data_IF_243770279924
#
_entry.id   IF_243770279924
#
_cell.length_a   1.000
_cell.length_b   1.000
_cell.length_c   1.000
_cell.angle_alpha   90.00
_cell.angle_beta   90.00
_cell.angle_gamma   90.00
#
_symmetry.space_group_name_H-M   'P 1'
#
loop_
_entity.id
_entity.type
_entity.pdbx_description
1 polymer ?
#
# COMPACT_ATOMS: atom_id res chain seq x y z
N UNK A 1 -39.77 -31.46 -44.19
CA UNK A 1 -38.68 -32.18 -42.99
C UNK A 1 -37.49 -31.85 -43.51
N UNK A 2 -36.79 -30.77 -43.17
CA UNK A 2 -35.67 -30.36 -43.03
C UNK A 2 -34.60 -30.26 -42.14
N UNK A 3 -33.88 -31.55 -41.63
CA UNK A 3 -33.33 -31.98 -40.59
C UNK A 3 -32.16 -30.57 -40.09
N UNK A 4 -32.32 -30.56 -38.67
CA UNK A 4 -31.83 -29.73 -37.75
C UNK A 4 -30.69 -30.15 -38.12
N UNK A 5 -29.61 -28.56 -38.02
CA UNK A 5 -28.25 -28.40 -38.23
C UNK A 5 -27.99 -28.38 -36.35
N UNK A 6 -27.12 -29.27 -36.18
CA UNK A 6 -26.79 -29.01 -34.47
C UNK A 6 -25.52 -27.97 -35.00
N UNK A 7 -26.17 -27.14 -34.05
CA UNK A 7 -25.14 -25.96 -33.73
C UNK A 7 -24.56 -26.72 -32.72
N UNK A 8 -23.30 -26.68 -32.70
CA UNK A 8 -22.88 -27.53 -31.18
C UNK A 8 -21.77 -25.60 -30.85
N UNK A 9 -22.29 -25.35 -29.69
CA UNK A 9 -21.18 -23.95 -29.42
C UNK A 9 -20.18 -24.42 -29.17
N UNK A 10 -19.63 -23.85 -30.10
CA UNK A 10 -17.78 -23.36 -30.01
C UNK A 10 -17.52 -23.03 -28.45
N UNK A 11 -17.19 -23.79 -27.41
CA UNK A 11 -16.70 -23.89 -26.70
C UNK A 11 -15.29 -23.06 -26.83
N UNK A 12 -15.95 -21.81 -26.51
CA UNK A 12 -13.99 -20.97 -27.04
C UNK A 12 -13.32 -21.70 -25.38
N UNK A 13 -12.14 -22.09 -26.39
CA UNK A 13 -10.45 -22.45 -25.34
C UNK A 13 -10.71 -21.74 -24.19
N UNK A 14 -11.43 -21.85 -23.44
CA UNK A 14 -10.56 -21.36 -22.06
C UNK A 14 -9.33 -21.45 -21.68
N UNK A 15 -8.58 -20.18 -21.41
CA UNK A 15 -7.14 -19.98 -21.31
C UNK A 15 -6.37 -21.34 -19.91
N UNK A 16 -5.63 -21.70 -19.88
CA UNK A 16 -5.25 -22.84 -19.33
C UNK A 16 -3.73 -22.65 -18.42
N UNK A 17 -3.41 -23.14 -17.92
CA UNK A 17 -2.63 -23.03 -16.87
C UNK A 17 -1.88 -24.06 -17.59
N UNK A 18 0.21 -23.96 -17.72
CA UNK A 18 0.67 -24.72 -18.49
C UNK A 18 1.95 -25.60 -17.79
N UNK A 19 1.77 -26.72 -17.48
CA UNK A 19 2.35 -27.53 -16.80
C UNK A 19 3.75 -28.40 -17.78
N UNK A 20 4.66 -27.38 -17.18
CA UNK A 20 5.99 -27.82 -18.02
C UNK A 20 6.28 -30.10 -18.05
N UNK A 21 7.06 -30.64 -18.66
CA UNK A 21 7.06 -31.99 -18.64
C UNK A 21 8.62 -31.24 -17.55
N UNK A 22 8.51 -32.33 -16.48
CA UNK A 22 9.81 -32.18 -15.66
C UNK A 22 10.43 -33.32 -15.74
N UNK A 23 11.80 -33.30 -16.15
CA UNK A 23 12.84 -34.32 -16.30
C UNK A 23 13.15 -34.67 -14.72
N UNK A 24 13.49 -36.10 -14.61
CA UNK A 24 14.01 -37.07 -12.95
C UNK A 24 14.40 -35.94 -12.03
N UNK A 25 15.99 -35.33 -13.05
CA UNK A 25 17.02 -34.74 -12.34
C UNK A 25 16.41 -33.58 -11.85
N UNK A 26 15.66 -32.80 -12.67
CA UNK A 26 15.05 -31.64 -11.89
C UNK A 26 13.98 -31.61 -10.73
N UNK A 27 12.83 -32.99 -11.18
CA UNK A 27 12.23 -33.89 -9.69
C UNK A 27 12.92 -33.89 -8.68
N UNK A 28 14.09 -34.51 -9.01
CA UNK A 28 15.10 -34.86 -7.61
C UNK A 28 15.68 -33.93 -6.88
N UNK A 29 15.97 -32.85 -7.62
CA UNK A 29 16.38 -31.28 -7.34
C UNK A 29 15.08 -30.58 -6.71
N UNK A 30 13.80 -30.77 -6.66
CA UNK A 30 12.54 -30.25 -6.26
C UNK A 30 12.12 -30.77 -4.98
N UNK A 31 12.84 -31.96 -4.77
CA UNK A 31 12.13 -33.00 -3.62
C UNK A 31 13.39 -32.61 -2.63
N UNK A 32 14.84 -32.27 -3.15
CA UNK A 32 15.76 -31.75 -2.42
C UNK A 32 15.79 -30.58 -1.65
N UNK A 33 15.21 -29.76 -2.50
CA UNK A 33 15.01 -28.18 -1.67
C UNK A 33 13.59 -27.96 -1.00
N UNK A 34 12.80 -29.09 -0.77
CA UNK A 34 11.65 -28.63 -0.81
C UNK A 34 11.40 -29.70 0.47
N UNK A 35 12.84 -30.48 0.90
CA UNK A 35 12.51 -31.87 2.08
C UNK A 35 11.73 -32.80 1.38
N UNK A 36 10.73 -32.56 0.89
CA UNK A 36 9.80 -33.53 0.53
C UNK A 36 10.43 -34.93 -0.26
N UNK A 37 9.96 -36.16 0.36
CA UNK A 37 11.01 -37.23 -0.41
C UNK A 37 10.12 -37.56 -1.63
N UNK A 38 10.51 -38.42 -2.40
CA UNK A 38 9.72 -39.02 -3.37
C UNK A 38 10.33 -40.54 -3.19
N UNK A 39 8.90 -41.50 -3.24
CA UNK A 39 8.67 -42.85 -3.08
C UNK A 39 8.49 -43.09 -4.18
N UNK A 40 8.74 -44.33 -3.94
CA UNK A 40 8.80 -45.84 -5.13
C UNK A 40 7.19 -45.42 -5.84
N UNK A 41 6.18 -45.48 -4.91
CA UNK A 41 5.21 -45.54 -6.04
C UNK A 41 4.94 -44.09 -6.50
N UNK A 42 5.28 -42.87 -5.98
CA UNK A 42 5.27 -41.89 -6.93
C UNK A 42 6.20 -41.61 -8.39
N UNK A 43 7.13 -42.21 -8.05
CA UNK A 43 8.32 -42.89 -9.75
C UNK A 43 7.42 -43.48 -10.54
N UNK A 44 6.14 -44.88 -9.85
CA UNK A 44 6.01 -45.55 -10.83
C UNK A 44 4.84 -45.05 -11.22
N UNK A 45 3.99 -44.04 -10.78
CA UNK A 45 2.44 -42.94 -10.89
C UNK A 45 2.65 -42.84 -12.52
N UNK A 46 1.60 -42.63 -13.31
CA UNK A 46 1.80 -42.36 -14.75
C UNK A 46 1.76 -40.91 -15.23
N UNK A 47 1.57 -40.34 -13.40
CA UNK A 47 1.28 -38.62 -13.64
C UNK A 47 2.65 -37.68 -13.25
N UNK A 48 3.34 -38.72 -12.84
CA UNK A 48 4.66 -38.63 -12.48
C UNK A 48 4.97 -37.35 -11.28
N UNK A 49 5.85 -36.26 -11.89
CA UNK A 49 5.91 -35.15 -11.33
C UNK A 49 4.80 -34.70 -10.69
N UNK A 50 4.03 -34.32 -11.53
CA UNK A 50 2.86 -33.46 -11.31
C UNK A 50 1.75 -33.46 -10.14
N UNK A 51 1.99 -35.54 -10.29
CA UNK A 51 0.96 -36.23 -8.96
C UNK A 51 1.79 -36.29 -7.86
N UNK A 52 2.97 -36.27 -7.78
CA UNK A 52 3.63 -36.02 -6.73
C UNK A 52 4.07 -34.92 -5.88
N UNK A 53 3.69 -33.56 -6.96
CA UNK A 53 3.55 -32.19 -6.47
C UNK A 53 2.18 -32.27 -5.63
N UNK A 54 0.95 -32.75 -6.47
CA UNK A 54 -0.23 -32.23 -5.66
C UNK A 54 -0.51 -33.37 -4.37
N UNK A 55 -0.07 -34.79 -4.65
CA UNK A 55 -0.13 -35.68 -3.09
C UNK A 55 0.78 -35.76 -2.41
N UNK A 56 1.72 -35.15 -2.18
CA UNK A 56 2.71 -34.80 -1.50
C UNK A 56 2.76 -33.37 -0.85
N UNK A 57 1.68 -32.19 -1.37
CA UNK A 57 1.35 -31.02 -0.70
C UNK A 57 2.58 -30.12 -1.00
N UNK A 58 3.32 -30.31 -2.19
CA UNK A 58 4.83 -29.82 -2.36
C UNK A 58 4.46 -28.49 -2.97
N UNK A 59 5.20 -27.40 -1.63
CA UNK A 59 5.22 -25.87 -2.00
C UNK A 59 5.23 -25.58 -3.47
N UNK A 60 4.47 -24.84 -3.74
CA UNK A 60 4.25 -23.98 -5.26
C UNK A 60 4.27 -22.45 -5.91
N UNK A 61 4.95 -22.57 -6.44
CA UNK A 61 5.22 -21.10 -7.20
C UNK A 61 3.98 -20.83 -8.85
N UNK A 62 3.35 -19.89 -8.64
CA UNK A 62 2.39 -19.57 -9.77
C UNK A 62 3.58 -18.29 -10.63
N UNK A 63 3.62 -18.53 -11.89
CA UNK A 63 4.49 -17.24 -12.23
C UNK A 63 3.43 -16.92 -13.92
N UNK A 64 3.99 -15.95 -14.28
CA UNK A 64 3.36 -15.39 -15.51
C UNK A 64 4.21 -16.07 -16.99
N UNK A 65 4.18 -16.74 -17.68
CA UNK A 65 4.64 -17.19 -18.75
C UNK A 65 5.67 -18.29 -18.02
N UNK A 66 6.21 -19.58 -19.77
CA UNK A 66 6.34 -20.99 -19.59
C UNK A 66 7.82 -20.80 -19.38
N UNK A 67 8.65 -19.93 -19.85
CA UNK A 67 10.42 -19.75 -19.76
C UNK A 67 10.73 -19.44 -18.01
N UNK A 68 9.65 -18.43 -17.87
CA UNK A 68 9.78 -17.98 -16.14
C UNK A 68 9.37 -19.45 -14.78
N UNK A 69 8.75 -20.44 -15.70
CA UNK A 69 9.03 -21.60 -14.76
C UNK A 69 9.61 -22.29 -15.35
N UNK A 70 10.09 -22.67 -16.31
CA UNK A 70 11.32 -23.44 -16.88
C UNK A 70 12.69 -23.43 -16.01
N UNK A 71 12.67 -21.79 -15.89
CA UNK A 71 14.03 -21.40 -15.01
C UNK A 71 13.58 -21.28 -13.50
N UNK A 72 12.61 -21.75 -12.83
CA UNK A 72 12.73 -21.70 -11.18
C UNK A 72 12.24 -23.58 -11.24
N UNK A 73 11.56 -24.18 -12.13
CA UNK A 73 11.57 -25.51 -11.93
C UNK A 73 13.01 -25.98 -12.40
N UNK A 74 14.32 -25.46 -12.91
CA UNK A 74 15.73 -25.82 -13.29
C UNK A 74 16.00 -25.25 -11.80
N UNK A 75 16.30 -24.62 -11.29
CA UNK A 75 16.40 -23.68 -10.00
C UNK A 75 15.81 -24.67 -8.55
N UNK A 76 14.65 -25.87 -8.61
CA UNK A 76 14.63 -26.68 -7.75
C UNK A 76 13.15 -26.43 -7.51
N UNK A 77 12.27 -25.30 -7.74
CA UNK A 77 11.22 -25.01 -7.48
C UNK A 77 9.78 -25.16 -8.05
N UNK A 78 9.42 -26.55 -7.67
CA UNK A 78 7.82 -26.78 -8.29
C UNK A 78 7.10 -25.77 -8.87
N UNK A 79 6.76 -25.29 -10.08
CA UNK A 79 6.26 -24.10 -10.70
C UNK A 79 5.15 -24.45 -12.20
N UNK A 80 4.04 -23.86 -11.71
CA UNK A 80 3.11 -23.80 -12.82
C UNK A 80 3.64 -22.51 -13.73
N UNK A 81 3.08 -22.16 -14.90
CA UNK A 81 3.01 -21.29 -15.67
C UNK A 81 1.45 -20.43 -15.34
N UNK A 82 1.13 -19.50 -15.84
CA UNK A 82 0.31 -19.09 -16.51
C UNK A 82 0.18 -18.24 -17.62
N UNK A 83 -0.38 -17.86 -18.49
CA UNK A 83 -0.22 -17.09 -20.00
C UNK A 83 -0.48 -15.75 -19.49
N UNK A 84 -0.83 -15.61 -18.11
CA UNK A 84 -0.98 -14.13 -17.79
C UNK A 84 -1.44 -13.66 -16.46
N UNK A 85 -1.39 -12.84 -15.61
CA UNK A 85 -1.33 -12.21 -14.55
C UNK A 85 -3.20 -12.49 -13.91
N UNK A 86 -3.90 -12.66 -14.80
CA UNK A 86 -5.67 -12.95 -14.30
C UNK A 86 -6.03 -13.91 -15.09
N UNK A 87 -5.01 -15.14 -15.66
CA UNK A 87 -5.23 -16.32 -16.28
C UNK A 87 -5.60 -16.78 -15.24
N UNK A 88 -5.07 -17.30 -14.06
CA UNK A 88 -5.27 -17.64 -13.18
C UNK A 88 -7.13 -18.12 -12.15
N UNK A 89 -7.46 -17.39 -12.63
CA UNK A 89 -8.74 -17.12 -11.85
C UNK A 89 -10.37 -16.78 -13.40
N UNK A 90 -11.52 -17.11 -13.13
CA UNK A 90 -12.47 -16.30 -14.09
C UNK A 90 -13.19 -15.87 -12.80
N UNK A 91 -14.38 -14.92 -13.61
CA UNK A 91 -15.21 -14.11 -12.87
C UNK A 91 -16.45 -14.42 -13.61
N UNK A 92 -17.67 -15.22 -13.70
CA UNK A 92 -18.77 -15.33 -14.17
C UNK A 92 -19.24 -14.06 -14.47
N UNK A 93 -20.01 -14.11 -16.20
CA UNK A 93 -20.39 -13.36 -16.86
C UNK A 93 -21.68 -13.99 -17.60
N UNK A 94 -22.35 -12.93 -17.99
CA UNK A 94 -23.71 -13.41 -18.26
C UNK A 94 -23.49 -13.09 -20.28
N UNK A 95 -24.44 -13.17 -20.78
CA UNK A 95 -24.23 -13.70 -21.80
C UNK A 95 -24.13 -12.06 -22.84
N UNK A 96 -24.36 -11.07 -22.32
CA UNK A 96 -23.72 -9.65 -22.21
C UNK A 96 -22.38 -9.65 -21.86
N UNK A 97 -21.36 -10.23 -21.30
CA UNK A 97 -20.36 -9.94 -21.20
C UNK A 97 -20.34 -8.78 -19.60
N UNK A 98 -21.61 -8.76 -18.89
CA UNK A 98 -21.63 -8.34 -17.76
C UNK A 98 -21.19 -9.37 -16.20
N UNK A 99 -20.74 -8.51 -15.30
CA UNK A 99 -20.29 -9.84 -14.19
C UNK A 99 -21.15 -9.92 -13.42
N UNK A 100 -21.63 -11.31 -13.29
CA UNK A 100 -23.20 -12.12 -13.07
C UNK A 100 -22.22 -13.19 -11.84
N UNK A 101 -21.25 -13.19 -11.21
CA UNK A 101 -21.18 -14.01 -10.01
C UNK A 101 -19.80 -13.56 -9.27
N UNK A 102 -19.47 -14.65 -8.32
CA UNK A 102 -18.18 -14.67 -7.54
C UNK A 102 -16.97 -15.07 -8.53
N UNK A 103 -15.92 -14.32 -8.21
CA UNK A 103 -14.61 -15.05 -8.92
C UNK A 103 -14.42 -16.49 -8.34
N UNK A 104 -13.54 -17.17 -9.36
CA UNK A 104 -13.07 -18.40 -8.64
C UNK A 104 -12.04 -19.33 -9.33
N UNK A 105 -11.17 -19.92 -9.11
CA UNK A 105 -10.01 -20.34 -9.61
C UNK A 105 -10.02 -21.24 -10.80
N UNK A 106 -9.30 -21.25 -11.52
CA UNK A 106 -9.48 -22.42 -13.12
C UNK A 106 -9.28 -23.45 -12.27
N UNK A 107 -10.01 -24.61 -12.79
CA UNK A 107 -9.81 -25.80 -12.52
C UNK A 107 -8.19 -26.79 -12.19
N UNK A 108 -7.75 -26.20 -12.85
CA UNK A 108 -5.97 -26.29 -13.19
C UNK A 108 -5.68 -26.15 -11.59
N UNK A 109 -5.52 -24.51 -11.32
CA UNK A 109 -4.80 -24.15 -10.04
C UNK A 109 -5.97 -24.43 -8.65
N UNK A 110 -6.95 -24.73 -8.89
CA UNK A 110 -8.01 -25.03 -8.00
C UNK A 110 -7.33 -26.40 -7.50
N UNK A 111 -6.89 -27.73 -8.65
CA UNK A 111 -6.99 -28.77 -8.25
C UNK A 111 -5.12 -29.34 -7.20
N UNK A 112 -4.91 -28.15 -7.06
CA UNK A 112 -3.55 -27.78 -6.21
C UNK A 112 -3.55 -26.85 -5.58
N UNK A 113 -4.83 -26.42 -5.16
CA UNK A 113 -4.83 -25.60 -4.26
C UNK A 113 -6.10 -26.27 -2.64
N UNK A 114 -4.63 -26.90 -2.30
CA UNK A 114 -5.20 -27.70 -1.01
C UNK A 114 -4.87 -27.39 0.52
N UNK A 115 -5.26 -27.51 1.56
CA UNK A 115 -5.38 -26.91 2.62
C UNK A 115 -3.99 -27.46 3.31
N UNK A 116 -3.09 -26.26 3.90
CA UNK A 116 -2.22 -25.55 4.12
C UNK A 116 -0.71 -25.81 2.78
N UNK A 117 -1.42 -25.95 1.81
CA UNK A 117 0.02 -26.02 0.66
C UNK A 117 0.31 -24.42 0.87
N UNK A 118 1.77 -24.23 1.06
CA UNK A 118 2.16 -23.15 0.92
C UNK A 118 2.52 -22.81 -1.12
N UNK A 119 1.64 -21.41 -1.01
CA UNK A 119 1.49 -21.43 -2.57
C UNK A 119 2.65 -20.35 -2.54
N UNK A 120 3.59 -19.35 -3.40
CA UNK A 120 4.33 -18.06 -4.02
C UNK A 120 3.75 -17.74 -5.31
N UNK A 121 3.50 -16.53 -5.30
CA UNK A 121 2.79 -15.62 -6.64
C UNK A 121 4.11 -14.78 -6.44
N UNK A 122 4.83 -15.38 -8.19
CA UNK A 122 6.28 -14.92 -8.64
C UNK A 122 5.33 -14.06 -9.94
N UNK A 123 4.80 -13.30 -10.46
CA UNK A 123 4.88 -12.30 -11.36
C UNK A 123 5.54 -11.19 -11.52
N UNK A 124 5.97 -10.69 -13.11
CA UNK A 124 6.87 -9.73 -13.73
C UNK A 124 6.63 -8.30 -12.63
N UNK A 125 8.12 -8.15 -12.41
CA UNK A 125 8.32 -6.89 -12.31
C UNK A 125 7.97 -5.50 -13.46
N UNK A 126 7.39 -4.77 -13.26
CA UNK A 126 6.91 -3.48 -14.04
C UNK A 126 7.04 -2.19 -13.35
N UNK A 127 6.88 -1.21 -14.06
CA UNK A 127 7.38 0.40 -14.30
C UNK A 127 6.28 1.03 -13.90
N UNK A 128 5.58 0.63 -15.19
CA UNK A 128 4.16 1.21 -15.54
C UNK A 128 3.41 1.41 -14.49
N UNK A 129 2.67 2.17 -13.94
CA UNK A 129 1.68 2.32 -12.70
C UNK A 129 0.40 1.57 -13.21
N UNK A 130 0.37 1.62 -14.25
CA UNK A 130 -0.94 0.95 -14.70
C UNK A 130 -0.75 -0.81 -14.70
N UNK A 131 0.27 -0.59 -15.17
CA UNK A 131 0.79 -2.37 -15.23
C UNK A 131 0.84 -2.79 -14.10
N UNK A 132 1.28 -1.93 -13.19
CA UNK A 132 1.88 -2.66 -11.55
C UNK A 132 0.31 -2.73 -10.64
N UNK A 133 -0.56 -1.79 -11.17
CA UNK A 133 -1.49 -1.93 -10.65
C UNK A 133 -2.45 -2.87 -10.55
N UNK A 134 -2.67 -3.27 -11.77
CA UNK A 134 -3.29 -4.85 -12.48
C UNK A 134 -2.66 -5.94 -12.37
N UNK A 135 -1.21 -5.77 -11.93
CA UNK A 135 -0.75 -7.31 -11.44
C UNK A 135 -0.76 -6.90 -10.09
N UNK A 136 -0.93 -6.14 -9.51
CA UNK A 136 -0.79 -5.93 -7.96
C UNK A 136 -3.08 -6.35 -7.79
N UNK A 137 -3.34 -5.98 -7.95
CA UNK A 137 -4.85 -6.47 -8.27
C UNK A 137 -4.92 -7.89 -8.54
N UNK A 138 -4.66 -8.05 -9.46
CA UNK A 138 -4.43 -10.33 -9.93
C UNK A 138 -3.95 -11.02 -8.82
N UNK A 139 -2.56 -10.59 -8.32
CA UNK A 139 -1.96 -10.77 -6.73
C UNK A 139 -3.10 -11.29 -5.99
N UNK A 140 -3.29 -10.18 -5.32
CA UNK A 140 -4.82 -10.31 -4.42
C UNK A 140 -5.54 -10.76 -4.61
N UNK A 141 -6.40 -10.95 -6.04
CA UNK A 141 -7.61 -11.49 -6.21
C UNK A 141 -6.97 -13.49 -6.27
N UNK A 142 -6.30 -13.53 -6.65
CA UNK A 142 -6.15 -14.99 -6.83
C UNK A 142 -5.50 -15.37 -5.53
N UNK A 143 -4.28 -14.54 -4.91
CA UNK A 143 -4.16 -15.34 -3.53
C UNK A 143 -5.06 -15.19 -2.58
N UNK A 144 -6.21 -14.44 -2.81
CA UNK A 144 -7.47 -14.57 -1.82
C UNK A 144 -8.16 -15.89 -2.03
N UNK A 145 -8.02 -16.38 -3.29
CA UNK A 145 -9.26 -17.48 -3.60
C UNK A 145 -8.11 -18.31 -3.18
N UNK A 146 -7.20 -18.68 -3.28
CA UNK A 146 -6.42 -19.56 -3.01
C UNK A 146 -5.65 -19.82 -1.46
N UNK A 147 -5.90 -18.77 -0.42
CA UNK A 147 -6.38 -18.57 0.97
C UNK A 147 -7.80 -19.48 1.44
N UNK A 148 -8.76 -19.16 0.61
CA UNK A 148 -9.98 -19.27 0.56
C UNK A 148 -10.37 -21.45 0.15
N UNK A 149 -9.57 -21.80 -0.27
CA UNK A 149 -8.64 -23.18 0.02
C UNK A 149 -8.22 -23.66 0.68
N UNK A 150 -8.03 -22.39 1.93
CA UNK A 150 -6.93 -23.37 2.75
C UNK A 150 -5.29 -23.03 2.72
N UNK A 151 -4.57 -22.61 1.26
CA UNK A 151 -3.74 -22.28 1.42
C UNK A 151 -3.09 -21.05 1.99
N UNK A 152 -1.48 -21.52 2.17
CA UNK A 152 -1.23 -20.38 2.74
C UNK A 152 -0.08 -19.81 1.65
N UNK A 153 -0.29 -18.33 1.46
CA UNK A 153 -0.04 -17.39 0.00
C UNK A 153 0.87 -16.71 0.64
N UNK A 154 1.99 -16.54 -0.45
CA UNK A 154 3.10 -15.81 -0.11
C UNK A 154 3.22 -14.75 -1.12
N UNK A 155 4.05 -13.91 -1.37
CA UNK A 155 4.12 -13.28 -2.41
C UNK A 155 5.93 -13.16 -2.51
N UNK A 156 6.59 -13.12 -3.89
CA UNK A 156 7.54 -12.78 -4.38
C UNK A 156 7.82 -11.54 -5.04
N UNK A 157 7.88 -10.31 -4.63
CA UNK A 157 8.06 -9.05 -5.36
C UNK A 157 9.86 -9.53 -5.82
N UNK A 158 9.92 -8.87 -7.18
CA UNK A 158 11.39 -9.10 -8.07
C UNK A 158 11.73 -7.51 -8.17
N UNK A 159 12.88 -7.43 -7.38
CA UNK A 159 13.41 -6.16 -6.61
C UNK A 159 13.52 -5.10 -7.96
N UNK A 160 13.63 -5.66 -9.65
CA UNK A 160 13.82 -4.87 -10.48
C UNK A 160 15.14 -5.07 -10.79
N UNK A 161 16.40 -4.03 -11.76
CA UNK A 161 15.19 -3.78 -12.65
C UNK A 161 15.12 -5.07 -13.73
N UNK A 162 15.59 -6.35 -13.56
CA UNK A 162 14.88 -7.23 -14.25
C UNK A 162 13.39 -7.93 -14.22
N UNK A 163 12.86 -7.61 -15.41
CA UNK A 163 11.24 -8.01 -15.61
C UNK A 163 10.80 -9.14 -14.93
N UNK A 164 11.61 -10.06 -15.75
CA UNK A 164 11.10 -11.70 -15.06
C UNK A 164 11.75 -12.71 -14.05
N UNK A 165 11.58 -13.70 -13.30
CA UNK A 165 12.20 -14.00 -12.64
C UNK A 165 13.23 -15.26 -13.20
N UNK A 166 13.38 -15.47 -14.64
CA UNK A 166 14.43 -15.68 -15.36
C UNK A 166 15.23 -15.04 -16.11
N UNK A 167 14.76 -13.89 -16.05
CA UNK A 167 15.64 -12.97 -16.52
C UNK A 167 16.71 -12.38 -14.89
N UNK A 168 15.73 -12.37 -13.92
CA UNK A 168 16.71 -12.53 -12.35
C UNK A 168 17.52 -12.95 -11.96
N UNK A 169 17.38 -14.27 -12.15
CA UNK A 169 18.14 -15.55 -12.21
C UNK A 169 19.75 -15.13 -12.80
N UNK A 170 19.03 -15.34 -14.30
CA UNK A 170 20.72 -14.89 -15.13
C UNK A 170 21.69 -13.43 -14.60
N UNK A 171 20.70 -13.22 -14.70
CA UNK A 171 21.33 -11.38 -13.52
C UNK A 171 22.04 -12.02 -12.73
N UNK A 172 21.28 -12.46 -11.67
CA UNK A 172 22.31 -12.44 -10.21
C UNK A 172 22.19 -13.73 -9.30
N UNK A 173 22.08 -14.72 -10.53
CA UNK A 173 22.00 -16.36 -9.98
C UNK A 173 21.25 -16.88 -9.11
N UNK A 174 21.10 -18.14 -8.86
CA UNK A 174 20.16 -18.64 -8.26
C UNK A 174 20.08 -18.53 -6.79
N UNK A 175 21.20 -18.28 -6.27
CA UNK A 175 21.17 -18.18 -4.77
C UNK A 175 20.24 -16.66 -4.53
N UNK A 176 20.76 -15.47 -5.23
CA UNK A 176 19.83 -14.32 -4.87
C UNK A 176 18.22 -14.62 -5.44
N UNK A 177 18.04 -16.18 -5.98
CA UNK A 177 16.49 -16.31 -6.02
C UNK A 177 16.14 -16.78 -4.89
N UNK A 178 16.76 -17.64 -3.84
CA UNK A 178 16.68 -18.31 -3.32
C UNK A 178 16.46 -17.74 -1.65
N UNK A 179 17.12 -16.38 -1.66
CA UNK A 179 16.55 -15.47 -0.75
C UNK A 179 15.83 -14.45 -0.81
N UNK A 180 15.02 -14.38 -2.09
CA UNK A 180 14.07 -13.77 -2.21
C UNK A 180 12.97 -15.03 -2.15
N UNK A 181 12.81 -15.78 -1.94
CA UNK A 181 11.96 -16.90 -2.16
C UNK A 181 11.98 -17.05 -0.23
N UNK A 182 12.77 -17.59 0.14
CA UNK A 182 12.90 -17.27 1.88
C UNK A 182 12.25 -16.24 2.38
N UNK A 183 12.52 -14.99 1.69
CA UNK A 183 12.09 -14.05 2.26
C UNK A 183 10.44 -13.46 1.97
N UNK A 184 10.32 -14.09 1.01
CA UNK A 184 8.82 -14.29 0.27
C UNK A 184 7.67 -13.90 1.21
N UNK A 185 6.79 -13.11 1.39
CA UNK A 185 5.73 -11.98 2.13
C UNK A 185 4.58 -12.59 2.67
N UNK A 186 4.01 -12.74 3.25
CA UNK A 186 2.64 -13.78 3.32
C UNK A 186 1.82 -12.35 2.72
N UNK A 187 0.57 -13.08 2.08
CA UNK A 187 -0.22 -11.82 1.52
C UNK A 187 -1.32 -10.72 2.02
N UNK A 188 -1.35 -10.89 3.30
CA UNK A 188 -1.51 -10.13 4.29
C UNK A 188 -0.90 -8.99 4.28
N UNK A 189 0.28 -9.80 4.56
CA UNK A 189 1.49 -8.49 4.83
C UNK A 189 1.50 -8.16 3.70
N UNK A 190 1.68 -8.17 2.34
CA UNK A 190 2.11 -7.67 1.56
C UNK A 190 0.57 -6.94 0.84
N UNK A 191 -0.36 -7.02 1.25
CA UNK A 191 -1.45 -6.32 0.99
C UNK A 191 -1.25 -5.14 1.71
N UNK A 192 -1.18 -5.20 3.16
CA UNK A 192 -0.68 -4.05 4.38
C UNK A 192 0.82 -3.31 3.46
N UNK A 193 1.50 -3.20 3.01
CA UNK A 193 2.53 -2.61 2.53
C UNK A 193 2.04 -1.74 1.32
N UNK A 194 1.37 -2.60 0.68
CA UNK A 194 0.92 -2.05 -0.65
C UNK A 194 0.04 -0.21 -0.46
N UNK A 195 -0.40 0.00 0.34
CA UNK A 195 -1.38 0.90 1.23
C UNK A 195 -0.11 1.88 2.38
N UNK A 196 0.71 1.26 2.34
CA UNK A 196 1.71 2.46 2.70
C UNK A 196 2.81 2.95 1.63
N UNK A 197 2.31 2.60 0.64
CA UNK A 197 3.73 2.75 -0.57
C UNK A 197 3.23 4.49 -0.94
N UNK A 198 4.42 5.19 -1.27
CA UNK A 198 4.44 6.34 -2.13
C UNK A 198 5.41 6.04 -3.11
N UNK A 199 4.24 5.72 -4.64
CA UNK A 199 5.28 5.44 -5.50
C UNK A 199 5.39 6.83 -6.84
N UNK A 200 5.01 7.95 -6.40
CA UNK A 200 5.02 8.87 -6.93
C UNK A 200 6.77 9.67 -6.52
N UNK A 201 7.71 9.94 -8.29
CA UNK A 201 8.59 10.43 -7.87
C UNK A 201 9.00 11.29 -7.03
N UNK A 202 10.24 10.87 -6.14
CA UNK A 202 10.59 12.35 -5.40
C UNK A 202 11.22 13.38 -6.23
N UNK A 203 11.02 14.61 -5.81
CA UNK A 203 11.91 15.67 -6.43
C UNK A 203 12.46 16.00 -5.72
N UNK A 204 12.21 15.64 -4.50
CA UNK A 204 13.52 15.47 -3.45
C UNK A 204 13.76 14.47 -2.86
N UNK A 205 14.67 12.97 -2.64
CA UNK A 205 15.33 12.30 -1.54
C UNK A 205 16.20 12.81 -0.92
N UNK A 206 15.94 12.22 0.76
CA UNK A 206 16.93 12.24 1.10
C UNK A 206 17.30 11.17 2.13
N UNK A 207 18.44 11.17 2.89
CA UNK A 207 18.98 10.29 3.98
C UNK A 207 19.45 10.50 5.15
N UNK A 208 18.22 11.84 5.56
CA UNK A 208 19.34 12.58 6.37
C UNK A 208 18.43 12.82 8.13
N UNK A 209 18.72 12.75 9.58
CA UNK A 209 17.88 12.44 10.48
C UNK A 209 16.98 14.05 10.30
N UNK A 210 17.32 15.06 10.59
CA UNK A 210 16.94 16.24 10.32
C UNK A 210 16.51 16.86 8.97
N UNK A 211 15.28 17.31 8.96
CA UNK A 211 14.60 18.21 7.78
C UNK A 211 15.44 19.60 7.54
N UNK A 212 16.69 19.51 8.30
CA UNK A 212 17.32 21.31 8.16
C UNK A 212 17.70 21.87 6.91
N UNK A 213 17.18 23.04 6.21
CA UNK A 213 17.97 23.30 5.46
C UNK A 213 17.38 22.83 4.03
N UNK A 214 16.03 22.13 4.08
CA UNK A 214 14.67 21.75 3.15
C UNK A 214 14.24 22.94 2.27
N UNK A 215 14.77 22.95 1.48
CA UNK A 215 13.63 24.03 0.47
C UNK A 215 12.56 23.62 -0.51
N UNK A 216 11.46 24.57 -0.90
CA UNK A 216 10.49 24.26 -1.87
C UNK A 216 10.42 25.30 -2.81
N UNK A 217 10.88 24.82 -4.20
CA UNK A 217 10.29 25.65 -5.06
C UNK A 217 9.03 26.45 -4.75
N UNK A 218 9.11 28.22 -4.76
CA UNK A 218 8.24 28.61 -4.43
C UNK A 218 6.87 28.46 -5.47
N UNK A 219 7.39 28.11 -6.84
CA UNK A 219 5.89 27.91 -7.80
C UNK A 219 5.36 25.98 -7.33
N UNK A 220 5.85 25.76 -6.37
CA UNK A 220 4.84 24.05 -5.91
C UNK A 220 3.88 24.50 -5.09
N UNK A 221 2.59 23.74 -5.42
CA UNK A 221 1.24 24.23 -4.70
C UNK A 221 0.55 23.11 -4.15
N UNK A 222 1.33 21.80 -4.33
CA UNK A 222 0.77 20.74 -3.51
C UNK A 222 2.22 19.68 -3.48
N UNK A 223 2.73 20.26 -2.10
CA UNK A 223 3.73 19.39 -1.64
C UNK A 223 3.62 17.98 -0.52
N UNK A 224 4.27 16.89 -0.30
CA UNK A 224 4.26 15.98 0.13
C UNK A 224 5.37 15.67 0.90
N UNK A 225 5.72 15.63 2.04
CA UNK A 225 6.91 15.01 2.82
C UNK A 225 6.21 13.69 3.66
N UNK A 226 6.91 12.78 3.39
CA UNK A 226 7.04 11.69 3.61
C UNK A 226 8.36 11.45 4.39
N UNK A 227 8.51 11.49 5.78
CA UNK A 227 9.30 11.29 6.31
C UNK A 227 8.93 10.67 7.53
N UNK A 228 9.84 10.02 8.41
CA UNK A 228 10.41 8.81 9.13
C UNK A 228 9.69 9.99 10.72
N UNK A 229 9.08 8.93 11.86
CA UNK A 229 8.79 10.27 13.04
C UNK A 229 10.21 10.49 13.79
N UNK A 230 10.11 11.33 14.24
CA UNK A 230 11.68 11.76 15.23
C UNK A 230 12.76 12.70 14.26
N UNK A 231 11.87 12.85 12.54
CA UNK A 231 13.13 13.18 11.82
C UNK A 231 13.17 14.96 11.85
N UNK A 232 12.26 15.97 12.68
CA UNK A 232 12.11 16.88 12.41
C UNK A 232 10.90 17.46 11.28
N UNK A 233 9.96 16.34 11.10
CA UNK A 233 8.60 17.19 9.66
C UNK A 233 7.97 18.18 10.36
N UNK A 234 7.91 18.19 11.55
CA UNK A 234 6.94 19.30 12.53
C UNK A 234 7.76 20.96 12.30
N UNK A 235 9.22 20.17 12.22
CA UNK A 235 9.88 21.45 12.87
C UNK A 235 10.30 22.16 11.23
N UNK A 236 9.89 21.55 10.62
CA UNK A 236 10.49 22.27 9.10
C UNK A 236 8.67 22.66 8.82
N UNK A 237 8.01 22.21 9.16
CA UNK A 237 6.69 23.32 8.85
C UNK A 237 6.30 24.08 9.75
N UNK A 238 6.95 24.42 10.75
CA UNK A 238 7.28 25.68 11.13
C UNK A 238 7.99 26.86 10.53
N UNK A 239 9.53 26.42 10.01
CA UNK A 239 9.81 27.30 9.10
C UNK A 239 9.09 27.47 7.63
N UNK A 240 7.99 26.59 7.14
CA UNK A 240 6.86 26.97 6.27
C UNK A 240 5.81 28.17 6.56
N UNK A 241 5.61 28.09 7.80
CA UNK A 241 4.55 28.44 8.82
C UNK A 241 5.12 30.06 8.22
N UNK A 242 6.51 30.51 9.09
CA UNK A 242 7.14 31.59 9.29
C UNK A 242 7.02 32.20 7.79
N UNK A 243 7.96 31.56 6.88
CA UNK A 243 7.83 32.00 5.13
C UNK A 243 6.11 32.53 4.91
N UNK A 244 5.28 32.16 4.74
CA UNK A 244 3.85 31.86 4.59
C UNK A 244 3.55 33.51 5.22
N UNK A 245 3.63 33.54 6.87
CA UNK A 245 3.60 34.59 7.46
C UNK A 245 3.97 35.70 6.79
N UNK A 246 5.75 35.72 6.37
CA UNK A 246 6.33 36.60 6.19
C UNK A 246 5.99 37.15 4.72
N UNK A 247 5.19 36.10 3.58
CA UNK A 247 4.74 36.88 2.35
C UNK A 247 2.96 37.34 2.52
N UNK A 248 2.58 37.94 4.11
CA UNK A 248 1.62 37.86 4.20
C UNK A 248 0.02 36.87 3.70
N UNK A 249 0.53 35.50 4.08
CA UNK A 249 -0.43 34.06 3.41
C UNK A 249 -0.84 34.29 5.10
N UNK A 250 -2.44 33.33 5.07
CA UNK A 250 -2.34 32.66 6.35
C UNK A 250 -2.52 31.21 6.47
N UNK A 251 -2.08 30.88 7.62
CA UNK A 251 -2.12 29.39 7.78
C UNK A 251 -3.53 28.69 8.22
N UNK A 252 -4.31 27.68 7.96
CA UNK A 252 -5.17 26.54 8.42
C UNK A 252 -4.40 25.24 8.49
N UNK A 253 -4.23 25.06 9.52
CA UNK A 253 -4.04 23.66 10.38
C UNK A 253 -5.33 22.82 10.49
N UNK A 254 -5.13 22.04 9.53
CA UNK A 254 -6.15 20.57 9.63
C UNK A 254 -5.67 19.46 10.19
N UNK A 255 -6.41 19.02 11.72
CA UNK A 255 -5.78 18.07 12.21
C UNK A 255 -6.63 17.18 12.56
N UNK A 256 -6.98 15.85 13.37
CA UNK A 256 -7.88 14.90 13.75
C UNK A 256 -8.25 15.13 15.15
N UNK A 257 -7.19 15.83 16.20
CA UNK A 257 -7.79 15.81 17.62
C UNK A 257 -6.95 17.02 17.58
N UNK A 258 -8.22 17.66 18.86
CA UNK A 258 -8.39 18.98 19.38
C UNK A 258 -6.70 19.29 19.96
N UNK A 259 -6.41 18.40 21.02
CA UNK A 259 -5.19 18.55 21.81
C UNK A 259 -3.67 18.54 20.91
N UNK A 260 -4.26 17.64 19.84
CA UNK A 260 -2.78 17.92 18.89
C UNK A 260 -2.79 19.23 18.09
N UNK A 261 -4.10 19.40 17.49
CA UNK A 261 -3.98 20.67 17.09
C UNK A 261 -3.63 21.46 17.70
N UNK A 262 -4.04 21.76 19.12
CA UNK A 262 -3.93 23.17 19.96
C UNK A 262 -1.96 23.12 20.49
N UNK A 263 -1.24 21.70 20.27
CA UNK A 263 -0.13 21.75 20.37
C UNK A 263 0.68 21.93 19.03
N UNK A 264 0.12 22.05 18.08
CA UNK A 264 0.81 22.01 16.56
C UNK A 264 0.68 23.73 16.77
N UNK A 265 -0.29 24.52 16.37
CA UNK A 265 -0.75 25.77 16.65
C UNK A 265 0.16 26.46 17.45
N UNK A 266 0.29 26.55 19.00
CA UNK A 266 1.24 26.34 19.90
C UNK A 266 2.54 26.72 19.29
N UNK A 267 3.13 25.73 18.64
CA UNK A 267 4.18 25.54 18.12
C UNK A 267 4.65 26.43 16.59
N UNK A 268 3.47 25.97 16.09
CA UNK A 268 3.63 27.27 14.77
C UNK A 268 3.37 28.97 14.91
N UNK A 269 2.77 29.43 16.17
CA UNK A 269 2.33 30.54 16.73
C UNK A 269 1.50 30.86 16.60
N UNK A 270 0.64 30.08 15.57
CA UNK A 270 -1.07 30.16 15.06
C UNK A 270 -2.26 29.85 16.37
N UNK A 271 -3.15 30.70 16.42
CA UNK A 271 -3.94 30.38 17.69
C UNK A 271 -4.66 28.81 16.97
N UNK A 272 -5.67 28.54 17.73
CA UNK A 272 -6.68 27.17 17.72
C UNK A 272 -7.87 27.93 17.57
N UNK A 273 -8.37 27.52 17.26
CA UNK A 273 -10.15 27.91 17.02
C UNK A 273 -10.57 27.86 18.18
N UNK A 274 -10.40 27.13 18.97
CA UNK A 274 -10.81 27.71 20.38
C UNK A 274 -10.63 29.00 21.11
N UNK A 275 -9.64 29.46 21.26
CA UNK A 275 -8.65 30.26 21.17
C UNK A 275 -9.08 31.96 20.44
N UNK A 276 -9.26 31.74 19.31
CA UNK A 276 -9.40 32.71 18.24
C UNK A 276 -10.98 33.68 18.67
N UNK A 277 -11.66 33.11 19.51
CA UNK A 277 -13.03 33.65 20.28
C UNK A 277 -12.85 35.11 21.21
N UNK A 278 -11.23 34.80 21.80
CA UNK A 278 -11.02 35.79 22.75
C UNK A 278 -10.16 37.14 22.35
N UNK A 279 -9.80 36.68 21.11
CA UNK A 279 -8.47 37.98 20.46
C UNK A 279 -9.20 38.42 19.02
N UNK A 280 -9.69 39.58 18.92
CA UNK A 280 -10.21 39.95 17.84
C UNK A 280 -8.92 40.39 16.48
N UNK A 281 -7.52 40.06 16.67
CA UNK A 281 -6.68 39.68 15.81
C UNK A 281 -6.42 38.49 15.69
N UNK A 282 -7.07 37.57 16.42
CA UNK A 282 -6.95 35.74 16.29
C UNK A 282 -6.69 34.77 15.25
N UNK A 283 -7.44 35.46 14.24
CA UNK A 283 -6.91 34.84 12.92
C UNK A 283 -6.39 35.56 11.59
N UNK A 284 -5.68 36.83 11.97
CA UNK A 284 -4.71 37.77 11.65
C UNK A 284 -4.02 36.92 10.70
N UNK A 285 -3.34 35.99 10.61
CA UNK A 285 -2.09 35.06 10.80
C UNK A 285 -2.81 33.39 10.54
N UNK A 286 -3.93 33.23 10.14
CA UNK A 286 -4.69 31.52 10.36
C UNK A 286 -4.96 31.54 11.70
N UNK A 287 -5.33 29.91 11.53
CA UNK A 287 -5.91 29.09 12.87
C UNK A 287 -5.67 28.11 12.35
N UNK A 288 -5.64 26.95 13.76
CA UNK A 288 -5.37 25.41 13.17
C UNK A 288 -6.99 24.66 14.22
N UNK A 289 -7.64 23.70 13.43
CA UNK A 289 -8.91 23.01 13.80
C UNK A 289 -8.94 21.51 13.04
N UNK A 290 -9.74 21.23 14.09
CA UNK A 290 -10.05 19.47 13.81
C UNK A 290 -11.06 19.78 12.18
N UNK A 291 -10.55 18.52 11.53
CA UNK A 291 -10.84 18.32 10.61
C UNK A 291 -13.10 18.05 10.82
N UNK A 292 -13.33 18.07 11.73
CA UNK A 292 -14.42 17.69 12.32
C UNK A 292 -15.67 19.01 11.92
N UNK A 293 -14.38 20.28 12.48
CA UNK A 293 -15.14 21.47 12.38
C UNK A 293 -15.02 21.88 10.63
N UNK A 294 -14.90 21.27 9.93
CA UNK A 294 -15.21 22.20 8.31
C UNK A 294 -16.32 22.47 7.83
N UNK A 295 -17.23 22.88 8.85
CA UNK A 295 -18.49 23.51 8.50
C UNK A 295 -18.87 24.37 9.17
N UNK A 296 -20.28 25.39 8.98
CA UNK A 296 -20.61 26.73 9.19
C UNK A 296 -20.95 26.58 10.89
N UNK A 297 -21.77 25.49 10.87
CA UNK A 297 -22.15 25.37 12.29
C UNK A 297 -20.96 25.55 13.44
N UNK A 298 -20.00 24.99 13.21
CA UNK A 298 -18.44 24.75 14.21
C UNK A 298 -18.19 26.14 14.31
N UNK A 299 -17.24 26.04 15.48
CA UNK A 299 -16.74 26.66 16.77
C UNK A 299 -15.75 27.69 15.35
N UNK A 300 -15.52 27.24 13.96
CA UNK A 300 -14.79 28.18 12.98
C UNK A 300 -15.50 28.74 12.27
N UNK A 301 -17.00 28.40 12.38
CA UNK A 301 -17.86 29.00 11.15
C UNK A 301 -17.31 28.71 9.87
N UNK A 302 -16.68 27.84 9.51
CA UNK A 302 -15.52 27.55 8.57
C UNK A 302 -16.48 27.86 7.58
N UNK A 303 -15.71 28.89 6.26
CA UNK A 303 -16.04 29.09 5.25
C UNK A 303 -14.57 28.43 3.90
N UNK A 304 -14.64 27.72 3.08
CA UNK A 304 -14.06 27.26 2.71
C UNK A 304 -13.03 28.48 1.18
N UNK A 305 -14.50 29.61 1.39
CA UNK A 305 -14.30 30.44 0.28
C UNK A 305 -13.05 31.52 0.34
N UNK A 306 -12.72 31.69 1.70
CA UNK A 306 -11.71 32.93 2.77
C UNK A 306 -10.24 32.25 2.39
N UNK A 307 -10.23 31.16 1.89
CA UNK A 307 -8.95 30.75 1.68
C UNK A 307 -7.99 30.44 0.75
N UNK A 308 -8.27 31.43 -0.58
CA UNK A 308 -8.09 31.58 -1.72
C UNK A 308 -6.68 32.38 -1.31
N UNK A 309 -5.50 31.99 -1.96
CA UNK A 309 -4.20 32.42 -1.71
C UNK A 309 -3.41 31.95 -0.74
N UNK A 310 -3.62 31.47 0.35
CA UNK A 310 -3.31 30.51 1.81
C UNK A 310 -2.83 29.58 1.50
N UNK A 311 -2.53 28.70 2.68
CA UNK A 311 -1.61 27.97 2.89
C UNK A 311 -2.19 26.89 3.70
N UNK A 312 -2.40 25.96 3.08
CA UNK A 312 -3.02 24.41 4.18
C UNK A 312 -2.14 23.48 4.63
N UNK A 313 -1.91 22.99 5.93
CA UNK A 313 -1.11 22.22 6.53
C UNK A 313 -1.94 21.01 6.95
N UNK A 314 -1.64 19.93 6.72
CA UNK A 314 -2.14 18.54 7.25
C UNK A 314 -1.41 18.22 7.15
N UNK A 315 -0.28 18.01 8.95
CA UNK A 315 0.41 17.04 9.29
C UNK A 315 -0.39 16.08 10.06
N UNK A 316 0.18 14.73 9.82
CA UNK A 316 -0.35 13.50 9.70
C UNK A 316 -1.30 12.72 8.74
N UNK A 317 -1.38 13.66 7.65
CA UNK A 317 -2.41 13.39 6.69
C UNK A 317 -3.54 12.32 6.59
N UNK A 318 -2.86 11.12 6.65
CA UNK A 318 -3.38 9.77 6.22
C UNK A 318 -3.90 9.40 7.17
N UNK A 319 -3.82 10.09 8.56
CA UNK A 319 -4.70 9.39 9.73
C UNK A 319 -5.91 10.70 10.49
N UNK A 320 -5.78 12.40 9.66
CA UNK A 320 -7.20 13.05 9.36
C UNK A 320 -7.69 12.79 8.15
N UNK A 321 -7.24 11.73 6.68
CA UNK A 321 -7.98 11.21 5.91
C UNK A 321 -8.75 10.08 6.53
N UNK A 322 -8.10 9.28 7.35
CA UNK A 322 -9.13 8.32 7.84
C UNK A 322 -9.67 8.53 8.58
N UNK A 323 -9.77 9.16 9.73
CA UNK A 323 -10.51 9.68 10.92
C UNK A 323 -12.29 10.31 10.29
N UNK A 324 -11.57 10.94 8.79
CA UNK A 324 -12.61 11.78 7.83
C UNK A 324 -13.36 11.18 7.24
N UNK A 325 -13.19 9.45 6.78
CA UNK A 325 -13.68 8.63 5.97
C UNK A 325 -14.58 7.52 7.27
N UNK A 326 -13.66 7.18 8.12
CA UNK A 326 -14.15 6.34 9.41
C UNK A 326 -14.62 6.66 10.19
N UNK A 327 -14.45 7.82 11.17
CA UNK A 327 -14.54 7.93 12.19
C UNK A 327 -16.03 8.10 13.00
N UNK A 328 -17.02 7.58 13.41
CA UNK A 328 -17.66 7.87 14.08
C UNK A 328 -18.03 9.14 15.45
N UNK A 329 -16.73 10.35 15.55
CA UNK A 329 -17.52 11.24 16.41
C UNK A 329 -18.01 12.34 15.60
N UNK A 330 -17.91 13.55 15.65
CA UNK A 330 -19.30 14.45 15.13
C UNK A 330 -18.87 14.80 13.82
N UNK A 331 -18.05 14.57 13.03
CA UNK A 331 -17.61 14.06 11.62
C UNK A 331 -18.93 13.17 11.07
N UNK A 332 -19.11 12.46 11.63
CA UNK A 332 -20.59 11.35 11.55
C UNK A 332 -21.66 12.21 11.21
N UNK A 333 -21.86 12.62 11.61
CA UNK A 333 -23.59 13.76 11.63
C UNK A 333 -23.45 14.84 10.55
N UNK A 334 -21.72 15.32 10.64
CA UNK A 334 -21.61 16.14 8.85
C UNK A 334 -21.19 15.49 7.97
N UNK A 335 -20.47 14.49 8.07
CA UNK A 335 -19.16 14.04 6.84
C UNK A 335 -19.25 14.56 5.56
N UNK A 336 -20.76 14.68 4.76
CA UNK A 336 -21.09 15.05 3.17
C UNK A 336 -20.83 16.83 3.74
N UNK A 337 -20.93 17.45 4.78
CA UNK A 337 -21.02 18.73 4.37
C UNK A 337 -19.42 19.28 4.83
N UNK A 338 -18.65 18.65 5.45
CA UNK A 338 -17.06 18.10 5.72
C UNK A 338 -16.29 18.14 4.46
N UNK A 339 -16.99 16.81 4.19
CA UNK A 339 -16.30 16.41 2.32
C UNK A 339 -16.46 17.98 1.44
N UNK A 340 -17.57 18.30 1.13
CA UNK A 340 -17.62 19.37 0.37
C UNK A 340 -16.79 20.16 0.70
N UNK A 341 -16.80 21.03 2.20
CA UNK A 341 -16.08 22.26 2.35
C UNK A 341 -14.40 21.98 2.13
N UNK A 342 -14.02 20.66 2.23
CA UNK A 342 -12.78 20.19 2.35
C UNK A 342 -12.39 20.23 0.90
N UNK A 343 -13.49 19.79 -0.10
CA UNK A 343 -13.31 19.87 -1.82
C UNK A 343 -13.29 21.12 -1.90
N UNK A 344 -13.96 21.86 -1.73
CA UNK A 344 -14.28 23.61 -1.94
C UNK A 344 -12.73 24.66 -1.67
N UNK A 345 -12.22 23.71 -0.21
CA UNK A 345 -11.31 24.24 0.46
C UNK A 345 -9.74 24.14 -1.01
N UNK A 346 -9.54 22.79 -0.99
CA UNK A 346 -8.39 22.41 -1.99
C UNK A 346 -8.48 23.24 -3.18
N UNK A 347 -10.10 22.99 -3.48
CA UNK A 347 -10.21 24.00 -4.87
C UNK A 347 -9.79 25.25 -4.93
N UNK A 348 -10.23 26.00 -3.83
CA UNK A 348 -9.86 27.75 -4.01
C UNK A 348 -8.44 28.05 -3.90
N UNK A 349 -7.76 27.27 -2.66
CA UNK A 349 -6.25 26.75 -2.57
C UNK A 349 -5.33 26.88 -3.84
N UNK A 350 -5.75 25.83 -4.57
CA UNK A 350 -4.81 25.12 -5.48
C UNK A 350 -5.37 25.94 -6.75
N UNK A 351 -6.70 26.30 -7.28
CA UNK A 351 -6.40 27.52 -7.95
C UNK A 351 -6.78 28.94 -7.97
N UNK A 352 -5.98 29.16 -6.51
CA UNK A 352 -5.64 30.70 -6.70
C UNK A 352 -3.99 30.62 -7.02
N UNK A 353 -3.13 31.97 -7.36
CA UNK A 353 -2.45 31.98 -7.46
C UNK A 353 -1.04 31.87 -6.86
N UNK A 354 -1.30 32.08 -5.36
CA UNK A 354 -0.31 31.68 -4.38
C UNK A 354 0.03 30.56 -3.46
N UNK A 355 -1.64 30.26 -3.62
CA UNK A 355 -2.11 28.86 -2.72
C UNK A 355 -1.26 27.47 -2.50
N UNK A 356 -1.18 27.11 -1.08
CA UNK A 356 -0.56 26.07 -0.78
C UNK A 356 -0.88 24.62 0.04
N UNK A 357 -0.81 23.55 -0.54
CA UNK A 357 -0.92 22.67 0.69
C UNK A 357 0.01 21.35 0.45
N UNK A 358 0.45 21.33 1.87
CA UNK A 358 1.41 20.80 2.88
C UNK A 358 0.73 19.30 3.14
N UNK A 359 0.98 18.14 2.61
CA UNK A 359 0.61 16.67 3.44
C UNK A 359 1.97 16.29 4.07
N UNK A 360 2.60 16.27 5.34
CA UNK A 360 3.22 15.46 5.70
C UNK A 360 2.89 14.46 6.69
N UNK A 361 3.74 13.36 6.40
CA UNK A 361 3.32 12.22 7.68
C UNK A 361 5.09 11.07 7.36
N UNK A 362 4.32 10.10 8.72
CA UNK A 362 5.65 9.04 8.05
C UNK A 362 5.09 8.07 7.61
N UNK A 363 3.45 8.24 7.24
CA UNK A 363 2.37 7.19 6.14
C UNK A 363 2.06 7.41 5.20
N UNK A 364 2.45 8.40 4.65
CA UNK A 364 1.37 9.08 3.60
C UNK A 364 1.81 8.12 2.11
N UNK A 365 0.94 8.00 1.40
CA UNK A 365 0.36 6.88 0.51
C UNK A 365 -0.22 7.63 -0.89
N UNK A 366 0.60 7.28 -1.29
CA UNK A 366 -0.73 6.72 -2.87
C UNK A 366 -1.98 7.18 -3.07
N UNK A 367 -2.61 6.83 -2.19
CA UNK A 367 -3.80 6.64 -1.74
C UNK A 367 -3.97 7.82 -1.15
N UNK A 368 -3.62 8.80 -0.37
CA UNK A 368 -3.58 10.22 -0.37
C UNK A 368 -3.35 11.25 -0.88
N UNK A 369 -2.32 10.89 -1.31
CA UNK A 369 -2.17 12.13 -2.73
C UNK A 369 -2.85 12.02 -3.85
N UNK A 370 -3.74 10.74 -4.29
CA UNK A 370 -4.81 11.01 -5.17
C UNK A 370 -6.54 11.12 -4.54
N UNK A 371 -6.31 11.28 -3.30
CA UNK A 371 -7.23 11.62 -2.30
C UNK A 371 -7.16 12.89 -2.68
N UNK A 372 -6.49 13.42 -2.51
CA UNK A 372 -6.10 14.93 -2.81
C UNK A 372 -6.58 15.46 -3.86
N UNK A 373 -5.88 14.76 -4.97
CA UNK A 373 -5.60 15.22 -6.49
C UNK A 373 -6.85 15.24 -6.92
N UNK A 374 -7.91 14.00 -6.64
CA UNK A 374 -9.40 13.90 -6.86
C UNK A 374 -9.88 15.13 -6.31
N UNK A 375 -9.67 15.73 -5.00
CA UNK A 375 -10.67 17.22 -4.73
C UNK A 375 -10.61 18.26 -5.74
N UNK A 376 -8.98 18.54 -5.85
CA UNK A 376 -8.41 19.72 -7.02
C UNK A 376 -9.61 19.61 -8.14
N UNK A 377 -10.19 18.37 -8.76
CA UNK A 377 -10.99 18.69 -10.14
C UNK A 377 -9.70 19.21 -11.04
N UNK A 378 -10.68 19.72 -11.66
CA UNK A 378 -9.90 20.44 -13.20
C UNK A 378 -8.87 21.03 -13.09
N UNK A 379 -8.27 20.90 -11.91
CA UNK A 379 -7.10 22.14 -11.49
C UNK A 379 -6.13 20.81 -11.26
N UNK A 380 -5.09 21.13 -12.55
CA UNK A 380 -3.82 19.96 -13.23
C UNK A 380 -3.23 20.74 -12.40
N UNK A 381 -2.74 19.65 -10.73
CA UNK A 381 -1.53 20.30 -10.14
C UNK A 381 -0.83 18.86 -9.99
N UNK A 382 0.95 19.01 -10.20
CA UNK A 382 1.73 18.05 -10.00
C UNK A 382 2.27 18.23 -8.20
N UNK A 383 1.92 16.71 -8.01
CA UNK A 383 2.42 16.70 -6.53
C UNK A 383 4.41 16.83 -6.08
N UNK A 384 4.33 17.73 -5.47
CA UNK A 384 6.02 17.87 -5.11
C UNK A 384 6.41 17.10 -3.95
N UNK A 385 7.20 15.74 -4.49
CA UNK A 385 7.48 15.00 -3.62
C UNK A 385 8.45 15.05 -2.85
N UNK A 386 8.73 14.97 -1.46
CA UNK A 386 9.83 14.86 -1.08
C UNK A 386 9.82 13.53 0.30
N UNK A 387 10.55 12.77 -0.34
CA UNK A 387 11.03 11.68 0.79
C UNK A 387 12.30 11.31 1.49
N UNK A 388 12.34 11.35 3.15
CA UNK A 388 13.52 11.14 3.68
C UNK A 388 13.02 9.42 4.06
N UNK A 389 14.72 8.96 3.67
CA UNK A 389 14.85 7.73 4.01
C UNK A 389 15.40 7.40 5.16
N UNK A 390 15.77 8.13 5.61
CA UNK A 390 16.07 8.10 7.00
C UNK A 390 15.77 6.46 7.76
N UNK A 391 16.36 5.81 8.50
CA UNK A 391 16.16 4.88 9.25
C UNK A 391 16.76 4.63 10.50
N UNK A 392 16.26 5.48 11.89
CA UNK A 392 16.99 5.20 12.82
C UNK A 392 17.12 3.97 13.64
N UNK A 393 17.98 3.63 14.10
CA UNK A 393 18.44 2.21 15.35
C UNK A 393 17.39 1.66 15.73
N UNK A 394 16.39 0.75 15.32
CA UNK A 394 15.48 0.65 16.37
C UNK A 394 15.65 -0.19 17.45
N UNK A 395 14.92 0.62 18.81
CA UNK A 395 14.81 0.38 19.70
C UNK A 395 14.82 -1.19 20.05
N UNK A 396 15.01 -2.37 20.94
CA UNK A 396 14.07 -3.72 21.53
C UNK A 396 12.60 -3.78 21.38
N UNK A 397 12.09 -4.21 20.15
CA UNK A 397 10.85 -4.51 20.60
C UNK A 397 10.86 -5.60 21.47
N UNK A 398 10.00 -5.39 22.71
CA UNK A 398 9.40 -6.44 23.87
C UNK A 398 8.12 -6.87 23.39
N UNK A 399 7.77 -8.10 22.70
CA UNK A 399 6.46 -8.71 22.50
C UNK A 399 6.00 -9.57 23.99
N UNK A 400 4.83 -8.88 24.46
CA UNK A 400 4.37 -10.01 26.37
C UNK A 400 3.08 -10.19 25.92
N UNK A 401 3.40 -11.95 25.55
CA UNK A 401 2.38 -12.50 24.81
C UNK A 401 1.11 -12.98 26.45
N UNK A 402 0.47 -12.23 26.86
CA UNK A 402 -0.32 -12.57 27.52
C UNK A 402 -1.92 -11.48 27.33
N UNK A 403 -2.32 -12.09 27.89
CA UNK A 403 -4.58 -10.83 28.15
C UNK A 403 -3.71 -10.24 29.20
N UNK A 404 -2.76 -10.27 30.43
CA UNK A 404 -3.18 -9.40 31.44
C UNK A 404 -1.58 -8.62 31.50
N UNK A 405 -1.42 -7.41 31.83
CA UNK A 405 -0.29 -6.75 31.85
C UNK A 405 0.90 -7.04 32.48
N UNK A 406 0.57 -7.51 33.96
CA UNK A 406 1.40 -8.08 34.67
C UNK A 406 2.75 -8.29 34.42
N UNK A 407 2.91 -9.02 33.45
CA UNK A 407 4.68 -8.68 32.85
C UNK A 407 5.20 -7.96 32.20
N UNK A 408 4.37 -6.94 31.78
CA UNK A 408 4.66 -5.97 31.02
C UNK A 408 5.23 -4.59 32.24
N UNK A 409 4.09 -4.61 33.07
CA UNK A 409 4.31 -3.91 34.43
C UNK A 409 5.51 -4.07 34.97
N UNK A 410 5.77 -5.49 35.23
CA UNK A 410 6.84 -6.04 36.29
C UNK A 410 8.36 -5.64 35.14
N UNK A 411 8.19 -5.55 33.90
CA UNK A 411 9.42 -5.46 33.37
C UNK A 411 9.80 -3.54 33.24
N UNK A 412 8.38 -3.09 33.15
CA UNK A 412 8.90 -1.54 33.58
C UNK A 412 9.07 -1.05 34.86
N UNK A 413 8.53 -1.67 35.96
CA UNK A 413 9.29 -1.29 37.41
C UNK A 413 10.89 -1.90 37.55
N UNK A 414 11.16 -2.84 36.95
CA UNK A 414 12.82 -3.27 36.57
C UNK A 414 13.40 -2.61 36.20
N UNK A 415 12.97 -1.95 35.00
CA UNK A 415 13.01 -0.61 33.87
C UNK A 415 13.55 0.36 34.65
N UNK A 416 13.16 0.71 35.00
CA UNK A 416 12.68 2.51 35.97
C UNK A 416 13.61 2.18 37.16
N UNK A 417 13.48 1.30 37.63
CA UNK A 417 14.78 0.53 38.88
C UNK A 417 16.18 1.08 38.28
N UNK A 418 16.19 0.55 37.21
CA UNK A 418 17.85 0.65 36.24
C UNK A 418 18.08 2.34 35.89
N UNK A 419 17.25 2.91 36.33
CA UNK A 419 17.09 4.39 35.58
C UNK A 419 17.07 4.48 34.00
N UNK A 420 16.48 3.26 33.06
CA UNK A 420 15.98 3.32 31.79
C UNK A 420 14.96 4.46 31.59
N UNK A 421 15.41 5.51 30.68
CA UNK A 421 14.50 6.68 30.24
C UNK A 421 13.79 5.71 28.92
N UNK A 422 12.36 5.36 29.35
CA UNK A 422 11.43 5.20 28.21
C UNK A 422 11.26 5.95 27.06
#
# INVERSE_FOLDING_TARGET
MRGAGNNIPHRLNQTRAFFLQTPDEIWVKVSTTSGIPITKEDWEHPWGFWYWVWRRNVPLSIVEGVKKAASMLSAGYATIAVPGVNAGYRTPKDEYGTLNGKPYLIPDIKHFATKGRQINICFDHDTNPETVKRVRTAISRMGRLLIAEGCEVRVIDLPGPEKGVDDFIVAHGQDAFHALYNTAVALELWEIKLFTLLTYPPAIALNQRFLNHLLVPSGEKLIILKAPKGTGKTQWLSTEVAKAHDQGQRVLIITHRIQLGEALCNRFGVNYVTEVRTNETGTLLGYGVCVDSLHQDSQARFNPNDWANDVIIIDECDQVFWHLLNSGTEVQKRRVSVLKNLKQLVQNVLGSSQGKIYLSSADVSDTDVKYVLSLAGEYRVNPFVIVNNYRDSAGNCYNYSGSNPKNLIAALDKAIAKGGHH
#
